data_IF_084435437505
#
_entry.id   IF_084435437505
#
_cell.length_a   1.000
_cell.length_b   1.000
_cell.length_c   1.000
_cell.angle_alpha   90.00
_cell.angle_beta   90.00
_cell.angle_gamma   90.00
#
_symmetry.space_group_name_H-M   'P 1'
#
loop_
_entity.id
_entity.type
_entity.pdbx_description
1 polymer ?
#
# COMPACT_ATOMS: atom_id res chain seq x y z
N UNK A 1 51.13 0.46 9.17
CA UNK A 1 50.46 0.34 7.43
C UNK A 1 49.18 -0.23 7.63
N UNK A 2 48.23 0.65 8.51
CA UNK A 2 46.95 -0.09 9.04
C UNK A 2 45.61 -0.07 7.53
N UNK A 3 45.39 -0.89 7.14
CA UNK A 3 44.79 -1.42 6.16
C UNK A 3 43.20 -1.23 6.52
N UNK A 4 42.59 -0.27 6.67
CA UNK A 4 40.76 -0.43 6.86
C UNK A 4 40.02 -0.84 5.72
N UNK A 5 39.73 -2.04 6.14
CA UNK A 5 39.04 -2.56 5.42
C UNK A 5 36.99 -1.80 5.68
N UNK A 6 36.63 -0.92 4.66
CA UNK A 6 35.56 -0.51 4.25
C UNK A 6 34.62 -2.01 3.92
N UNK A 7 33.86 -2.26 5.12
CA UNK A 7 32.83 -3.50 4.73
C UNK A 7 31.53 -2.61 4.33
N UNK A 8 31.34 -2.00 3.04
CA UNK A 8 30.54 -1.33 2.73
C UNK A 8 29.22 -2.66 2.79
N UNK A 9 28.30 -2.98 3.63
CA UNK A 9 27.27 -3.76 3.47
C UNK A 9 26.11 -3.43 2.14
N UNK A 10 25.74 -3.80 0.85
CA UNK A 10 25.19 -3.63 -0.11
C UNK A 10 24.02 -3.89 0.92
N UNK A 11 22.96 -3.02 1.14
CA UNK A 11 22.09 -3.09 1.88
C UNK A 11 20.76 -2.90 0.45
N UNK A 12 20.59 -3.95 -0.28
CA UNK A 12 19.70 -3.67 -1.55
C UNK A 12 18.26 -3.43 -0.49
N UNK A 13 17.37 -2.07 -1.39
CA UNK A 13 16.21 -2.13 -0.54
C UNK A 13 15.30 -3.02 -1.46
N UNK A 14 14.67 -4.38 -0.28
CA UNK A 14 13.82 -5.09 -1.10
C UNK A 14 12.70 -3.93 -1.44
N UNK A 15 12.57 -4.30 -3.14
CA UNK A 15 10.43 -3.90 -3.24
C UNK A 15 9.99 -4.49 -2.68
N UNK A 16 8.86 -3.83 -1.94
CA UNK A 16 7.43 -4.60 -1.05
C UNK A 16 6.74 -4.82 -2.74
N UNK A 17 6.24 -5.87 -3.05
CA UNK A 17 5.29 -6.36 -4.09
C UNK A 17 4.49 -6.60 -3.48
N UNK A 18 3.32 -6.28 -4.29
CA UNK A 18 1.71 -6.70 -3.75
C UNK A 18 1.48 -8.25 -4.30
N UNK A 19 1.26 -8.75 -3.32
CA UNK A 19 0.58 -10.30 -3.76
C UNK A 19 -0.19 -11.27 -2.75
N UNK A 20 -0.73 -12.22 -3.46
CA UNK A 20 -1.77 -13.03 -2.79
C UNK A 20 -3.10 -12.33 -3.02
N UNK A 21 -3.20 -11.39 -3.55
CA UNK A 21 -4.45 -10.47 -4.08
C UNK A 21 -6.14 -11.48 -4.29
N UNK A 22 -7.00 -11.14 -3.64
CA UNK A 22 -8.21 -11.86 -3.80
C UNK A 22 -9.02 -10.90 -3.92
N UNK A 23 -10.24 -11.31 -4.40
CA UNK A 23 -11.46 -10.31 -4.58
C UNK A 23 -11.87 -10.08 -3.23
N UNK A 24 -13.17 -9.28 -3.17
CA UNK A 24 -13.34 -8.50 -1.84
C UNK A 24 -14.95 -8.12 -1.75
N UNK A 25 -15.72 -8.67 -0.85
CA UNK A 25 -16.94 -8.12 -0.68
C UNK A 25 -17.11 -6.70 0.34
N UNK A 26 -16.79 -5.78 -0.26
CA UNK A 26 -17.55 -4.18 0.89
C UNK A 26 -18.55 -4.23 1.36
N UNK A 27 -19.37 -4.63 2.32
CA UNK A 27 -20.64 -4.26 2.58
C UNK A 27 -21.66 -4.55 1.22
N UNK A 28 -21.68 -5.28 0.07
CA UNK A 28 -22.21 -5.47 -1.27
C UNK A 28 -22.06 -4.99 -2.05
N UNK A 29 -20.58 -4.30 -1.89
CA UNK A 29 -19.97 -3.61 -3.08
C UNK A 29 -19.13 -4.73 -3.45
N UNK A 30 -18.96 -5.38 -4.61
CA UNK A 30 -17.62 -6.58 -4.90
C UNK A 30 -17.12 -5.99 -5.83
N UNK A 31 -15.22 -5.94 -5.44
CA UNK A 31 -14.16 -5.97 -6.54
C UNK A 31 -13.83 -6.93 -6.41
N UNK A 32 -13.51 -7.13 -7.79
CA UNK A 32 -12.67 -8.28 -8.06
C UNK A 32 -10.71 -8.18 -8.05
N UNK A 33 -10.39 -9.27 -8.36
CA UNK A 33 -8.72 -9.44 -7.65
C UNK A 33 -7.86 -8.31 -8.62
N UNK A 34 -8.24 -7.85 -9.98
CA UNK A 34 -7.86 -7.14 -10.52
C UNK A 34 -7.85 -5.48 -9.96
N UNK A 35 -9.18 -5.10 -9.52
CA UNK A 35 -9.44 -3.70 -8.90
C UNK A 35 -8.42 -3.59 -7.55
N UNK A 36 -8.48 -4.82 -6.52
CA UNK A 36 -7.54 -4.95 -5.06
C UNK A 36 -6.21 -4.51 -5.61
N UNK A 37 -5.90 -5.38 -7.16
CA UNK A 37 -4.66 -5.19 -7.11
C UNK A 37 -3.79 -3.63 -7.92
N UNK A 38 -4.93 -3.38 -8.64
CA UNK A 38 -4.59 -2.06 -9.05
C UNK A 38 -4.70 -0.76 -7.72
N UNK A 39 -5.33 -1.00 -7.42
CA UNK A 39 -5.36 0.18 -5.78
C UNK A 39 -4.01 0.26 -5.23
N UNK A 40 -3.70 -1.36 -4.68
CA UNK A 40 -2.99 -1.69 -3.83
C UNK A 40 -1.23 -1.08 -4.51
N UNK A 41 -1.08 -1.77 -5.80
CA UNK A 41 -0.15 -1.49 -6.75
C UNK A 41 0.27 0.32 -7.08
N UNK A 42 -1.06 1.32 -7.21
CA UNK A 42 -1.20 2.52 -7.11
C UNK A 42 -0.45 3.04 -5.96
N UNK A 43 -1.05 2.43 -4.38
CA UNK A 43 0.10 2.62 -3.54
C UNK A 43 0.74 2.90 -3.26
N UNK A 44 1.36 1.23 -3.60
CA UNK A 44 3.03 1.41 -3.45
C UNK A 44 3.47 2.50 -4.57
N UNK A 45 3.09 2.20 -5.37
CA UNK A 45 4.08 3.58 -6.52
C UNK A 45 4.01 4.75 -5.81
N UNK A 46 2.93 4.72 -5.13
CA UNK A 46 3.19 6.62 -4.58
C UNK A 46 3.95 6.41 -3.59
N UNK A 47 3.94 5.28 -2.31
CA UNK A 47 4.88 5.20 -1.34
C UNK A 47 6.35 5.07 -1.82
N UNK A 48 7.02 4.53 -3.07
CA UNK A 48 8.29 4.33 -3.44
C UNK A 48 8.51 5.51 -4.11
N UNK A 49 7.73 6.28 -4.46
CA UNK A 49 8.21 7.91 -5.39
C UNK A 49 7.76 8.89 -4.39
N UNK A 50 7.27 8.39 -3.03
CA UNK A 50 7.88 9.74 -1.82
C UNK A 50 6.42 10.60 -2.50
N UNK A 51 5.44 10.33 -2.57
CA UNK A 51 4.01 11.46 -3.88
C UNK A 51 3.18 10.74 -2.77
N UNK A 52 1.78 11.86 -3.10
CA UNK A 52 0.64 11.64 -2.53
C UNK A 52 -0.64 12.26 -3.66
N UNK A 53 -1.48 11.60 -3.62
CA UNK A 53 -2.44 12.10 -4.41
C UNK A 53 -4.31 12.19 -3.63
N UNK A 54 -4.47 14.39 -4.22
CA UNK A 54 -5.85 14.47 -3.56
C UNK A 54 -5.60 15.26 -1.86
N UNK A 55 -6.50 15.42 -1.78
CA UNK A 55 -6.78 16.62 -0.10
C UNK A 55 -6.63 15.71 1.12
N UNK A 56 -6.57 14.41 0.61
CA UNK A 56 -6.65 14.00 2.05
C UNK A 56 -5.05 13.11 2.03
N UNK A 57 -4.29 13.21 1.42
CA UNK A 57 -2.76 12.69 0.90
C UNK A 57 -2.88 11.09 0.71
N UNK A 58 -3.21 11.01 0.03
CA UNK A 58 -3.35 8.97 -0.05
C UNK A 58 -1.95 8.88 -1.05
N UNK A 59 -1.33 7.79 -0.90
CA UNK A 59 -1.74 7.01 0.34
C UNK A 59 -1.04 7.51 2.04
N UNK A 60 -1.82 7.49 2.91
CA UNK A 60 -1.33 7.75 4.36
C UNK A 60 -1.29 6.82 5.46
N UNK A 61 -0.77 6.86 6.62
CA UNK A 61 0.15 5.97 7.49
C UNK A 61 -1.73 5.69 7.82
N UNK A 62 -1.82 4.20 8.31
CA UNK A 62 -3.02 3.58 8.45
C UNK A 62 -2.52 2.54 9.97
N UNK A 63 -2.94 3.99 10.81
CA UNK A 63 -2.98 2.94 12.33
C UNK A 63 -3.62 2.01 12.83
N UNK A 64 -4.58 0.96 12.55
CA UNK A 64 -4.92 0.18 12.72
C UNK A 64 -5.38 0.73 14.01
N UNK A 65 -6.31 1.75 14.66
CA UNK A 65 -7.06 1.71 16.17
C UNK A 65 -8.38 0.85 16.39
N UNK A 66 -8.88 -0.18 15.23
CA UNK A 66 -9.58 -1.14 15.12
C UNK A 66 -9.45 -2.39 15.81
N UNK A 67 -7.79 -2.33 15.88
CA UNK A 67 -7.54 -3.67 15.97
C UNK A 67 -7.61 -4.81 15.01
N UNK A 68 -7.80 -4.37 14.06
CA UNK A 68 -7.82 -5.44 12.68
C UNK A 68 -6.45 -6.79 12.82
N UNK A 69 -6.52 -7.57 12.29
CA UNK A 69 -5.52 -8.97 12.54
C UNK A 69 -5.33 -9.22 10.82
N UNK A 70 -3.88 -8.35 10.59
CA UNK A 70 -3.24 -8.63 9.51
C UNK A 70 -2.58 -10.10 9.08
N UNK A 71 -2.63 -11.00 7.67
CA UNK A 71 -2.09 -12.21 7.43
C UNK A 71 -0.52 -12.27 7.88
N UNK A 72 -0.04 -12.84 8.21
CA UNK A 72 1.08 -13.35 8.90
C UNK A 72 2.16 -13.17 7.67
N UNK A 73 3.33 -12.01 7.46
CA UNK A 73 3.94 -11.23 7.20
C UNK A 73 3.73 -9.85 6.67
N UNK A 74 2.37 -9.60 7.07
CA UNK A 74 2.28 -7.88 6.85
C UNK A 74 2.62 -7.28 8.37
N UNK A 75 3.71 -5.91 8.13
CA UNK A 75 4.19 -5.53 9.33
C UNK A 75 3.88 -4.07 9.50
N UNK A 76 3.99 -3.56 10.19
CA UNK A 76 3.52 -1.95 10.44
C UNK A 76 4.77 -1.25 9.62
N UNK A 77 4.84 -0.31 9.05
CA UNK A 77 3.95 0.83 9.07
C UNK A 77 2.18 0.13 7.80
N UNK A 78 1.51 0.57 8.34
CA UNK A 78 0.66 0.34 7.13
C UNK A 78 0.07 1.43 6.65
N UNK A 79 -0.46 1.22 5.58
CA UNK A 79 -0.58 2.62 4.45
C UNK A 79 -2.64 2.18 3.57
N UNK A 80 -3.07 3.08 3.79
CA UNK A 80 -4.46 3.15 3.36
C UNK A 80 -4.51 3.73 1.64
N UNK A 81 -5.21 3.10 0.96
CA UNK A 81 -5.55 3.64 0.04
C UNK A 81 -6.56 3.72 -1.20
N UNK A 82 -7.72 4.69 -1.20
CA UNK A 82 -8.88 4.66 -1.98
C UNK A 82 -9.11 3.40 -2.81
N UNK A 83 -10.23 2.62 -3.00
CA UNK A 83 -10.11 1.80 -4.27
C UNK A 83 -11.75 2.52 -5.09
N UNK A 84 -11.90 1.92 -6.42
CA UNK A 84 -13.17 2.01 -7.20
C UNK A 84 -13.11 0.84 -7.98
N UNK A 85 -14.36 0.83 -8.47
CA UNK A 85 -14.12 -0.13 -9.85
C UNK A 85 -14.03 -0.36 -10.80
N UNK A 86 -14.23 1.31 -11.29
CA UNK A 86 -13.84 1.74 -12.74
C UNK A 86 -13.09 2.52 -12.67
N UNK A 87 -12.22 3.02 -11.77
CA UNK A 87 -10.89 3.84 -11.85
C UNK A 87 -9.84 3.21 -10.87
N UNK A 88 -8.31 3.60 -10.71
CA UNK A 88 -7.64 4.00 -9.91
C UNK A 88 -7.79 5.19 -9.52
N UNK A 89 -7.62 5.86 -8.18
CA UNK A 89 -8.12 6.95 -7.29
C UNK A 89 -6.81 7.62 -7.78
N UNK A 90 -7.03 8.89 -8.08
CA UNK A 90 -6.06 10.13 -8.74
C UNK A 90 -6.03 11.40 -7.97
N UNK A 91 -7.32 11.48 -6.99
CA UNK A 91 -7.55 12.54 -6.08
C UNK A 91 -9.53 12.97 -6.06
N UNK A 92 -10.02 13.67 -5.54
CA UNK A 92 -11.19 13.88 -5.48
C UNK A 92 -11.68 13.58 -4.04
N UNK A 93 -12.94 12.94 -4.12
CA UNK A 93 -13.37 12.18 -2.99
C UNK A 93 -13.27 10.98 -3.07
N UNK A 94 -13.05 10.07 -1.96
CA UNK A 94 -12.24 8.88 -1.64
C UNK A 94 -13.03 7.89 -1.72
N UNK A 95 -14.59 8.15 -1.54
CA UNK A 95 -15.88 6.93 -0.81
C UNK A 95 -15.05 6.22 0.39
N UNK A 96 -15.64 5.32 0.91
CA UNK A 96 -15.69 4.76 1.96
C UNK A 96 -14.57 3.28 1.80
N UNK A 97 -14.52 3.02 0.87
CA UNK A 97 -13.45 1.55 0.95
C UNK A 97 -11.88 1.95 0.32
N UNK A 98 -10.92 0.88 1.47
CA UNK A 98 -9.63 1.51 0.92
C UNK A 98 -9.26 -0.28 1.28
N UNK A 99 -8.29 -0.04 0.44
CA UNK A 99 -6.77 -1.17 0.30
C UNK A 99 -5.95 -0.38 1.63
N UNK A 100 -5.32 -1.54 2.49
CA UNK A 100 -4.33 -1.39 3.03
C UNK A 100 -3.20 -2.39 2.85
N UNK A 101 -1.79 -1.88 3.03
CA UNK A 101 -0.59 -2.38 2.52
C UNK A 101 0.17 -2.05 3.55
#
# INVERSE_FOLDING_TARGET
>A
MEFLLLITAIITPTLAVVSGITGVNCHGYIFTPAQVSNAANAALSHLNAGTQVGSNDYPHQYNNREGFIFNSGCWPPYYAFPIFRDHVYTGGSPGPDRVVI
#
